data_IF_233548300349
#
_entry.id   IF_233548300349
#
_cell.length_a   1.000
_cell.length_b   1.000
_cell.length_c   1.000
_cell.angle_alpha   90.00
_cell.angle_beta   90.00
_cell.angle_gamma   90.00
#
_symmetry.space_group_name_H-M   'P 1'
#
loop_
_entity.id
_entity.type
_entity.pdbx_description
1 polymer ?
#
# COMPACT_ATOMS: atom_id res chain seq x y z
N UNK A 1 18.14 19.28 6.76
CA UNK A 1 17.83 17.71 7.97
C UNK A 1 16.96 17.10 6.83
N UNK A 2 17.09 16.26 6.21
CA UNK A 2 16.78 14.61 5.59
C UNK A 2 15.62 14.37 6.11
N UNK A 3 14.60 14.62 5.74
CA UNK A 3 13.23 13.54 6.21
C UNK A 3 13.60 12.09 6.50
N UNK A 4 13.32 11.49 7.72
CA UNK A 4 13.71 10.47 7.65
C UNK A 4 12.51 9.73 7.00
N UNK A 5 12.91 8.33 6.06
CA UNK A 5 11.83 8.09 5.48
C UNK A 5 11.07 6.90 6.10
N UNK A 6 9.70 6.46 5.93
CA UNK A 6 8.99 5.69 6.94
C UNK A 6 9.21 4.33 6.61
N UNK A 7 9.37 4.43 4.57
CA UNK A 7 9.90 3.43 3.95
C UNK A 7 11.28 2.11 4.49
N UNK A 8 11.95 3.72 5.30
CA UNK A 8 13.56 3.09 5.98
C UNK A 8 13.25 2.14 7.12
N UNK A 9 12.56 3.23 8.07
CA UNK A 9 12.10 2.77 9.41
C UNK A 9 11.82 0.69 9.19
N UNK A 10 10.79 0.89 7.93
CA UNK A 10 10.28 -0.53 7.75
C UNK A 10 11.34 -1.34 7.62
N UNK A 11 12.14 -1.02 6.50
CA UNK A 11 13.09 -1.66 6.04
C UNK A 11 14.51 -2.39 7.06
N UNK A 12 14.73 -1.33 8.14
CA UNK A 12 15.81 -1.51 9.23
C UNK A 12 15.23 -3.03 9.71
N UNK A 13 13.87 -2.87 10.30
CA UNK A 13 13.46 -3.91 10.93
C UNK A 13 13.95 -5.51 10.31
N UNK A 14 13.50 -5.25 9.23
CA UNK A 14 14.11 -6.64 7.86
C UNK A 14 15.59 -6.57 7.90
N UNK A 15 16.51 -5.45 7.94
CA UNK A 15 17.76 -5.26 7.90
C UNK A 15 18.65 -5.79 9.13
N UNK A 16 17.88 -5.41 10.23
CA UNK A 16 18.65 -5.96 11.51
C UNK A 16 18.93 -7.81 11.87
N UNK A 17 17.87 -8.50 10.73
CA UNK A 17 17.86 -9.75 10.81
C UNK A 17 19.45 -10.02 10.76
N UNK A 18 19.80 -11.25 11.14
CA UNK A 18 20.59 -12.15 10.58
C UNK A 18 21.08 -12.56 9.39
N UNK A 19 21.94 -13.04 8.67
CA UNK A 19 22.22 -12.91 6.94
C UNK A 19 21.37 -14.42 7.56
N UNK A 20 21.58 -15.21 7.48
CA UNK A 20 21.08 -16.70 7.52
C UNK A 20 19.26 -16.78 7.23
N UNK A 21 18.44 -15.83 8.50
CA UNK A 21 17.29 -15.44 8.40
C UNK A 21 17.25 -14.79 7.31
N UNK A 22 17.74 -13.59 7.06
CA UNK A 22 17.42 -13.14 5.25
C UNK A 22 17.68 -13.32 4.37
N UNK A 23 18.62 -14.70 3.94
CA UNK A 23 18.16 -15.53 2.98
C UNK A 23 17.43 -16.14 2.90
N UNK A 24 16.67 -16.57 3.90
CA UNK A 24 16.12 -18.05 4.10
C UNK A 24 14.52 -16.57 3.48
N UNK A 25 14.52 -15.85 3.93
CA UNK A 25 13.16 -14.58 3.73
C UNK A 25 13.18 -14.16 2.42
N UNK A 26 14.68 -14.18 1.84
CA UNK A 26 14.35 -13.69 0.36
C UNK A 26 14.22 -14.97 -0.38
N UNK A 27 14.78 -16.17 0.01
CA UNK A 27 14.38 -17.21 -1.19
C UNK A 27 12.71 -17.76 -0.73
N UNK A 28 12.35 -17.65 -0.02
CA UNK A 28 10.77 -17.90 0.58
C UNK A 28 9.65 -17.10 -0.49
N UNK A 29 10.43 -15.74 -0.03
CA UNK A 29 9.48 -14.63 -0.78
C UNK A 29 9.49 -14.75 -2.41
N UNK A 30 10.60 -14.81 -2.74
CA UNK A 30 11.36 -14.88 -4.17
C UNK A 30 9.95 -16.41 -4.65
N UNK A 31 10.57 -17.33 -4.15
CA UNK A 31 9.73 -18.54 -4.81
C UNK A 31 8.48 -18.30 -4.74
N UNK A 32 7.49 -17.76 -3.40
CA UNK A 32 6.22 -17.42 -3.57
C UNK A 32 6.02 -16.47 -4.47
N UNK A 33 6.68 -15.36 -5.14
CA UNK A 33 6.34 -14.60 -5.90
C UNK A 33 6.19 -14.81 -7.18
N UNK A 34 7.20 -15.84 -7.36
CA UNK A 34 7.46 -16.50 -8.44
C UNK A 34 6.19 -17.05 -9.05
N UNK A 35 6.06 -17.72 -7.96
CA UNK A 35 4.70 -19.19 -8.03
C UNK A 35 3.55 -18.57 -8.18
N UNK A 36 3.60 -16.82 -7.48
CA UNK A 36 2.06 -15.82 -7.36
C UNK A 36 2.24 -15.17 -8.70
N UNK A 37 3.11 -14.91 -9.69
CA UNK A 37 3.61 -13.74 -10.52
C UNK A 37 3.89 -14.88 -12.11
N UNK A 38 4.27 -16.16 -11.94
CA UNK A 38 4.87 -16.77 -13.31
C UNK A 38 4.53 -16.10 -14.92
N UNK A 39 3.26 -16.32 -14.73
CA UNK A 39 2.59 -15.65 -16.17
C UNK A 39 2.96 -14.15 -16.02
N UNK A 40 3.12 -13.51 -15.27
CA UNK A 40 2.84 -11.76 -15.12
C UNK A 40 3.71 -11.33 -14.77
N UNK A 41 5.26 -11.64 -14.50
CA UNK A 41 6.69 -11.29 -14.65
C UNK A 41 6.64 -10.54 -15.84
N UNK A 42 6.67 -11.06 -16.93
CA UNK A 42 5.90 -9.98 -18.19
C UNK A 42 5.43 -8.78 -18.01
N UNK A 43 5.10 -8.78 -17.23
CA UNK A 43 3.65 -7.17 -16.95
C UNK A 43 4.15 -6.69 -15.49
N UNK A 44 4.52 -7.02 -14.64
CA UNK A 44 5.03 -6.53 -13.60
C UNK A 44 6.72 -6.55 -13.39
N UNK A 45 7.16 -5.46 -14.49
CA UNK A 45 8.82 -5.10 -14.95
C UNK A 45 9.20 -5.62 -13.51
N UNK A 46 9.92 -7.14 -12.74
CA UNK A 46 10.09 -7.10 -11.41
C UNK A 46 11.82 -5.94 -11.50
N UNK A 47 12.31 -5.58 -12.20
CA UNK A 47 13.34 -4.48 -12.07
C UNK A 47 12.78 -3.31 -12.01
N UNK A 48 11.97 -2.93 -11.85
CA UNK A 48 10.99 -1.70 -11.97
C UNK A 48 9.85 -1.52 -11.41
N UNK A 49 9.62 -2.35 -10.23
CA UNK A 49 8.23 -1.91 -9.66
C UNK A 49 7.22 -0.41 -9.73
N UNK A 50 6.45 -0.53 -9.72
CA UNK A 50 5.72 1.07 -9.85
C UNK A 50 5.54 1.78 -8.34
N UNK A 51 5.95 0.64 -7.28
CA UNK A 51 6.24 1.19 -5.87
C UNK A 51 7.67 2.36 -6.04
N UNK A 52 8.74 2.00 -6.76
CA UNK A 52 9.26 3.17 -6.85
C UNK A 52 9.61 4.21 -7.79
N UNK A 53 8.14 4.26 -8.64
CA UNK A 53 8.08 5.46 -8.98
C UNK A 53 8.37 6.37 -8.38
N UNK A 54 8.62 7.28 -8.67
CA UNK A 54 8.75 8.87 -8.02
C UNK A 54 8.31 9.45 -8.95
N UNK A 55 7.26 10.07 -8.70
CA UNK A 55 6.29 11.29 -9.31
C UNK A 55 7.11 12.58 -8.89
N UNK A 56 7.01 12.82 -10.44
CA UNK A 56 7.67 14.77 -10.90
C UNK A 56 6.80 15.84 -10.82
N UNK A 57 6.97 16.38 -10.07
CA UNK A 57 5.70 17.54 -10.15
C UNK A 57 6.30 18.30 -10.89
N UNK A 58 5.26 19.57 -11.89
CA UNK A 58 5.32 20.38 -12.93
C UNK A 58 5.66 21.55 -12.51
N UNK A 59 5.96 22.58 -13.10
CA UNK A 59 6.15 23.72 -12.35
C UNK A 59 4.56 24.52 -11.94
N UNK A 60 3.36 24.12 -12.78
CA UNK A 60 1.95 24.32 -12.71
C UNK A 60 1.84 23.65 -11.26
N UNK A 61 1.93 22.36 -10.80
CA UNK A 61 2.13 21.57 -9.43
C UNK A 61 3.12 22.47 -8.25
N UNK A 62 3.58 23.10 -8.53
CA UNK A 62 4.12 23.86 -7.64
C UNK A 62 4.15 24.79 -7.02
N UNK A 63 2.93 25.73 -8.46
CA UNK A 63 2.36 26.84 -8.23
C UNK A 63 0.80 26.57 -7.61
N UNK A 64 0.44 25.33 -8.11
CA UNK A 64 -1.13 25.53 -7.32
C UNK A 64 -0.80 24.87 -5.47
N UNK A 65 0.05 24.31 -5.57
CA UNK A 65 0.31 23.87 -4.09
C UNK A 65 0.57 25.31 -3.19
N UNK A 66 1.50 26.34 -3.88
CA UNK A 66 1.44 27.43 -3.21
C UNK A 66 0.20 28.66 -3.09
N UNK A 67 -0.61 28.41 -3.97
CA UNK A 67 -1.53 29.30 -4.59
C UNK A 67 -3.42 29.22 -4.05
N UNK A 68 -3.74 27.37 -4.22
CA UNK A 68 -4.54 26.13 -3.67
C UNK A 68 -5.80 26.59 -5.07
N UNK A 69 -5.25 27.38 -6.03
CA UNK A 69 -6.65 27.92 -6.74
C UNK A 69 -7.25 26.95 -7.16
N UNK A 70 -6.98 25.52 -7.69
CA UNK A 70 -7.82 24.19 -8.19
C UNK A 70 -9.03 23.93 -6.38
N UNK A 71 -8.54 24.34 -5.32
CA UNK A 71 -9.37 23.98 -3.98
C UNK A 71 -9.58 22.73 -4.40
N UNK A 72 -8.41 21.97 -4.26
CA UNK A 72 -8.32 20.49 -4.67
C UNK A 72 -8.15 20.07 -2.87
N UNK A 73 -8.71 18.35 -2.80
CA UNK A 73 -8.70 18.05 -1.43
C UNK A 73 -7.40 17.87 -0.41
N UNK A 74 -7.54 18.31 0.74
CA UNK A 74 -5.90 18.32 1.60
C UNK A 74 -5.41 16.40 1.17
N UNK A 75 -6.11 15.96 0.60
CA UNK A 75 -4.77 14.14 0.60
C UNK A 75 -3.92 14.49 -1.13
N UNK A 76 -4.63 15.32 -1.92
CA UNK A 76 -3.98 15.86 -2.85
C UNK A 76 -2.94 16.73 -2.74
N UNK A 77 -3.05 17.98 -1.87
CA UNK A 77 -1.97 18.74 -1.69
C UNK A 77 -0.82 18.25 -0.87
N UNK A 78 -1.25 16.89 0.07
CA UNK A 78 -0.29 16.34 1.11
C UNK A 78 0.39 15.36 -0.25
N UNK A 79 -0.31 14.62 -1.36
CA UNK A 79 0.44 14.19 -2.03
C UNK A 79 1.89 14.92 -3.12
N UNK A 80 1.11 16.41 -3.10
CA UNK A 80 2.01 17.12 -4.19
C UNK A 80 2.72 17.36 -2.97
N UNK A 81 3.05 18.42 -2.18
CA UNK A 81 3.91 17.77 -0.64
C UNK A 81 5.02 16.87 -1.13
N UNK A 82 4.24 15.81 -0.91
CA UNK A 82 5.43 14.58 -0.37
C UNK A 82 6.01 14.03 -2.24
N UNK A 83 5.38 14.42 -3.41
CA UNK A 83 6.27 14.72 -4.61
C UNK A 83 7.35 15.43 -5.03
N UNK A 84 6.76 16.69 -3.90
CA UNK A 84 8.31 18.07 -4.05
C UNK A 84 9.36 17.28 -3.10
N UNK A 85 8.80 16.68 -1.92
CA UNK A 85 10.43 15.82 -1.38
C UNK A 85 11.19 14.81 -2.15
N UNK A 86 10.51 14.35 -3.10
CA UNK A 86 11.07 13.06 -3.93
C UNK A 86 10.51 12.28 -3.39
N UNK A 87 9.57 11.82 -2.85
CA UNK A 87 9.21 10.27 -2.24
C UNK A 87 8.48 9.58 -3.34
N UNK A 88 9.01 8.32 -3.49
CA UNK A 88 8.59 7.19 -4.33
C UNK A 88 7.18 7.04 -3.75
N UNK A 89 6.34 6.33 -4.65
CA UNK A 89 4.68 6.00 -4.82
C UNK A 89 4.75 5.12 -3.41
N UNK A 90 5.31 4.08 -2.96
CA UNK A 90 5.77 3.30 -1.86
C UNK A 90 5.56 4.25 -0.65
N UNK A 91 6.43 4.97 -0.45
CA UNK A 91 7.08 5.83 1.06
C UNK A 91 5.75 6.57 0.78
N UNK A 92 5.29 7.73 -0.34
CA UNK A 92 3.98 8.18 -0.10
C UNK A 92 2.78 7.73 0.36
N UNK A 93 2.82 6.20 -0.32
CA UNK A 93 1.33 5.19 0.37
C UNK A 93 2.17 4.92 2.03
N UNK A 94 3.20 4.75 1.94
CA UNK A 94 3.18 3.95 3.92
C UNK A 94 2.87 5.65 4.68
N UNK A 95 3.62 6.53 4.09
CA UNK A 95 3.77 7.94 4.86
C UNK A 95 2.43 8.32 5.13
N UNK A 96 1.29 8.36 4.38
CA UNK A 96 -0.02 9.08 4.56
C UNK A 96 -1.00 7.61 5.21
N UNK A 97 -0.55 6.61 5.58
CA UNK A 97 -1.68 5.31 5.31
C UNK A 97 -2.27 5.32 4.76
N UNK A 98 -2.26 5.30 3.12
CA UNK A 98 -3.19 4.97 1.64
C UNK A 98 -3.00 3.95 1.43
N UNK A 99 -3.87 3.24 0.73
CA UNK A 99 -3.71 2.27 -0.32
C UNK A 99 -2.74 2.55 -1.36
N UNK A 100 -2.63 1.45 -2.15
CA UNK A 100 -1.86 1.62 -3.51
C UNK A 100 -2.92 1.99 -4.51
N UNK A 101 -4.06 1.67 -4.13
CA UNK A 101 -5.11 2.02 -5.30
C UNK A 101 -5.56 3.68 -4.82
N UNK A 102 -5.62 4.11 -3.57
CA UNK A 102 -6.05 5.41 -3.56
C UNK A 102 -4.73 5.91 -3.62
N UNK A 103 -3.14 6.05 -3.46
CA UNK A 103 -2.60 6.59 -4.32
C UNK A 103 -2.49 6.91 -5.74
N UNK A 104 -2.60 5.76 -6.26
CA UNK A 104 -2.72 5.44 -7.81
C UNK A 104 -3.77 6.85 -7.86
N UNK A 105 -4.84 6.33 -7.17
CA UNK A 105 -6.13 7.54 -8.48
C UNK A 105 -5.83 8.92 -7.70
N UNK A 106 -4.66 9.30 -6.84
CA UNK A 106 -4.48 10.77 -7.03
C UNK A 106 -3.40 11.02 -7.96
N UNK A 107 -2.78 10.27 -7.89
CA UNK A 107 -1.60 10.14 -8.54
C UNK A 107 -2.02 10.63 -10.78
N UNK A 108 -2.74 9.39 -10.78
CA UNK A 108 -3.19 9.93 -12.40
C UNK A 108 -4.02 10.92 -12.44
N UNK A 109 -5.42 11.53 -11.25
CA UNK A 109 -5.86 12.38 -11.50
C UNK A 109 -4.92 13.76 -11.44
N UNK A 110 -3.83 13.66 -11.01
CA UNK A 110 -2.74 14.61 -10.45
C UNK A 110 -2.15 15.31 -12.00
N UNK A 111 -1.91 14.00 -12.85
CA UNK A 111 -1.60 13.74 -14.02
C UNK A 111 -2.31 14.54 -15.19
N UNK A 112 -3.27 14.48 -14.94
CA UNK A 112 -4.93 14.60 -15.69
C UNK A 112 -4.70 16.45 -15.24
N UNK A 113 -4.54 16.96 -14.62
CA UNK A 113 -4.33 18.49 -13.99
C UNK A 113 -3.14 18.94 -14.88
N UNK A 114 -2.44 17.78 -15.04
CA UNK A 114 -0.81 18.59 -15.83
C UNK A 114 0.10 18.53 -14.03
N UNK A 115 -0.11 18.62 -13.00
CA UNK A 115 0.41 19.03 -12.05
C UNK A 115 1.55 17.99 -11.45
N UNK A 116 1.51 16.55 -12.33
CA UNK A 116 2.87 15.89 -11.91
C UNK A 116 3.10 15.41 -13.60
N UNK A 117 3.82 15.39 -14.19
CA UNK A 117 4.76 14.44 -15.79
C UNK A 117 4.21 13.43 -15.45
N UNK A 118 3.64 12.78 -16.67
CA UNK A 118 3.12 11.75 -17.44
C UNK A 118 4.26 10.81 -16.94
N UNK A 119 4.60 9.73 -16.80
CA UNK A 119 5.26 8.88 -16.32
C UNK A 119 6.39 8.00 -17.64
N UNK A 120 7.65 7.63 -17.39
CA UNK A 120 8.03 7.29 -19.27
C UNK A 120 7.99 6.20 -19.77
N UNK A 121 7.53 5.45 -18.71
CA UNK A 121 7.42 3.77 -18.92
C UNK A 121 5.40 3.97 -18.95
N UNK A 122 4.85 3.43 -20.30
CA UNK A 122 3.88 3.46 -20.57
C UNK A 122 3.07 2.62 -19.75
N UNK A 123 4.02 1.40 -19.50
CA UNK A 123 3.10 0.12 -18.69
C UNK A 123 3.25 0.70 -17.22
N UNK A 124 4.15 0.99 -16.93
CA UNK A 124 3.97 1.58 -15.26
C UNK A 124 2.44 2.24 -15.53
N UNK A 125 2.94 2.77 -16.21
CA UNK A 125 1.66 4.14 -16.33
C UNK A 125 0.17 3.38 -15.94
N UNK A 126 -0.40 2.47 -17.25
CA UNK A 126 -1.25 1.98 -17.41
C UNK A 126 -1.74 1.26 -16.26
N UNK A 127 -0.84 0.39 -15.54
CA UNK A 127 -0.70 -0.55 -14.54
C UNK A 127 -1.67 0.77 -13.25
N UNK A 128 -0.90 1.71 -12.81
CA UNK A 128 -1.54 2.61 -12.03
C UNK A 128 -2.77 3.53 -12.40
N UNK A 129 -3.32 3.09 -13.98
CA UNK A 129 -4.52 3.78 -13.96
C UNK A 129 -5.47 2.80 -13.90
N UNK A 130 -5.35 1.79 -14.14
CA UNK A 130 -5.70 0.67 -13.66
C UNK A 130 -6.29 0.03 -12.12
N UNK A 131 -5.43 0.57 -11.30
CA UNK A 131 -5.39 0.54 -10.05
C UNK A 131 -5.96 1.54 -9.61
N UNK A 132 -6.01 2.56 -10.46
CA UNK A 132 -7.10 3.81 -10.07
C UNK A 132 -8.13 3.53 -10.86
N UNK A 133 -8.59 2.75 -11.29
CA UNK A 133 -10.05 2.03 -12.18
C UNK A 133 -10.24 3.14 -12.93
N UNK A 134 -9.14 3.97 -13.83
CA UNK A 134 -9.42 4.75 -14.79
C UNK A 134 -9.95 3.75 -16.37
N UNK A 135 -8.63 2.40 -15.80
CA UNK A 135 -9.12 1.88 -17.01
C UNK A 135 -9.65 0.57 -16.80
N UNK A 136 -9.93 -0.11 -18.14
CA UNK A 136 -10.68 -1.96 -17.60
C UNK A 136 -9.71 -2.65 -18.19
N UNK A 137 -9.53 -4.10 -17.78
CA UNK A 137 -9.21 -5.03 -17.93
C UNK A 137 -8.53 -4.94 -18.95
N UNK A 138 -9.04 -5.17 -20.23
CA UNK A 138 -9.31 -5.65 -21.43
C UNK A 138 -8.06 -4.16 -22.24
N UNK A 139 -8.15 -3.03 -21.60
CA UNK A 139 -7.36 -1.73 -21.80
C UNK A 139 -6.18 -2.03 -21.93
N UNK A 140 -5.97 -2.55 -20.34
CA UNK A 140 -4.96 -3.22 -19.51
C UNK A 140 -3.74 -3.80 -20.05
N UNK A 141 -4.45 -4.78 -21.17
CA UNK A 141 -3.43 -6.32 -21.57
C UNK A 141 -3.10 -5.78 -23.01
N UNK A 142 -4.31 -4.44 -23.54
CA UNK A 142 -3.36 -3.69 -25.10
C UNK A 142 -2.29 -2.65 -24.58
N UNK A 143 -2.17 -2.16 -24.12
CA UNK A 143 -1.33 -1.39 -23.11
C UNK A 143 0.20 -1.86 -22.82
N UNK A 144 -0.50 -3.17 -22.22
CA UNK A 144 1.26 -4.32 -22.05
C UNK A 144 1.56 -5.26 -22.89
N UNK A 145 0.91 -4.97 -23.98
CA UNK A 145 1.07 -5.70 -25.65
C UNK A 145 0.98 -7.35 -25.82
N UNK A 146 0.04 -7.58 -24.54
CA UNK A 146 -0.28 -9.02 -24.60
C UNK A 146 -1.57 -8.99 -25.70
N UNK A 147 -2.40 -8.28 -25.98
CA UNK A 147 -3.32 -8.50 -26.82
C UNK A 147 -3.35 -7.30 -27.87
N UNK A 148 -3.79 -7.69 -29.44
CA UNK A 148 -3.93 -6.45 -30.20
C UNK A 148 -5.45 -5.95 -29.80
N UNK A 149 -5.10 -4.62 -31.07
CA UNK A 149 -6.49 -3.74 -30.95
C UNK A 149 -7.51 -4.83 -31.48
N UNK A 150 -7.11 -5.42 -32.67
CA UNK A 150 -8.08 -6.25 -33.73
C UNK A 150 -8.65 -7.31 -32.47
N UNK A 151 -8.28 -7.82 -32.03
CA UNK A 151 -8.36 -8.81 -31.02
C UNK A 151 -9.33 -8.65 -29.85
N UNK A 152 -9.09 -7.12 -29.45
CA UNK A 152 -9.65 -5.98 -28.07
C UNK A 152 -10.78 -5.94 -29.15
N UNK A 153 -10.84 -5.43 -30.02
CA UNK A 153 -12.08 -4.94 -30.86
C UNK A 153 -13.25 -6.34 -30.95
N UNK A 154 -12.80 -7.20 -31.58
CA UNK A 154 -13.21 -8.61 -31.88
C UNK A 154 -13.87 -9.24 -30.52
N UNK A 155 -13.08 -8.64 -29.79
CA UNK A 155 -14.25 -9.38 -28.16
C UNK A 155 -14.90 -8.45 -27.42
N UNK A 156 -14.86 -7.13 -27.90
CA UNK A 156 -16.31 -6.01 -27.85
C UNK A 156 -17.04 -6.38 -28.64
N UNK A 157 -17.27 -7.00 -30.08
CA UNK A 157 -18.00 -7.21 -30.83
C UNK A 157 -19.06 -8.16 -30.39
N UNK A 158 -17.87 -9.36 -30.11
CA UNK A 158 -18.29 -10.97 -29.25
C UNK A 158 -19.24 -10.39 -27.94
N UNK A 159 -18.73 -9.37 -26.77
CA UNK A 159 -19.53 -9.00 -25.77
C UNK A 159 -20.79 -8.61 -26.27
N UNK A 160 -20.72 -7.38 -27.09
CA UNK A 160 -22.49 -6.87 -27.56
C UNK A 160 -23.08 -7.90 -27.98
N UNK A 161 -22.96 -8.44 -28.91
CA UNK A 161 -23.43 -9.65 -29.60
C UNK A 161 -24.30 -10.16 -28.70
N UNK A 162 -23.76 -10.94 -27.74
CA UNK A 162 -24.25 -11.46 -26.53
C UNK A 162 -24.95 -10.85 -25.31
N UNK A 163 -24.76 -9.82 -25.25
CA UNK A 163 -25.43 -8.72 -24.70
C UNK A 163 -26.81 -8.73 -25.09
N UNK A 164 -26.79 -8.55 -26.46
CA UNK A 164 -27.99 -8.62 -26.98
C UNK A 164 -28.70 -9.95 -27.37
N UNK A 165 -28.06 -11.15 -26.67
CA UNK A 165 -29.23 -12.65 -26.71
C UNK A 165 -29.44 -12.52 -25.14
N UNK A 166 -29.17 -11.47 -24.51
CA UNK A 166 -29.75 -11.81 -22.90
C UNK A 166 -28.65 -12.06 -21.94
N UNK A 167 -27.62 -12.62 -22.65
CA UNK A 167 -25.87 -12.56 -21.93
C UNK A 167 -24.98 -11.79 -21.38
N UNK A 168 -24.84 -11.46 -20.08
CA UNK A 168 -23.91 -10.65 -19.46
C UNK A 168 -22.69 -11.28 -19.33
N UNK A 169 -22.16 -11.49 -20.10
CA UNK A 169 -20.43 -11.71 -19.98
C UNK A 169 -19.59 -11.17 -19.68
N UNK A 170 -19.08 -11.04 -19.30
CA UNK A 170 -17.28 -10.41 -18.70
C UNK A 170 -16.59 -10.94 -19.97
N UNK A 171 -15.95 -9.03 -19.98
CA UNK A 171 -15.24 -8.91 -21.40
C UNK A 171 -13.70 -10.69 -21.61
N UNK A 172 -13.54 -10.09 -20.50
CA UNK A 172 -12.25 -10.64 -19.58
C UNK A 172 -12.64 -12.59 -19.63
N UNK A 173 -13.95 -13.21 -19.79
CA UNK A 173 -14.34 -14.08 -20.09
C UNK A 173 -14.36 -14.55 -21.39
N UNK A 174 -14.97 -13.35 -21.99
CA UNK A 174 -14.69 -13.61 -23.94
C UNK A 174 -13.35 -13.66 -24.27
N UNK A 175 -12.52 -13.17 -23.67
CA UNK A 175 -11.18 -13.07 -24.25
C UNK A 175 -10.72 -14.20 -24.00
N UNK A 176 -10.75 -14.83 -22.74
CA UNK A 176 -10.24 -16.39 -22.44
C UNK A 176 -11.30 -17.37 -23.28
N UNK A 177 -12.29 -17.70 -23.88
CA UNK A 177 -12.93 -18.24 -24.91
C UNK A 177 -12.36 -17.89 -26.00
N UNK A 178 -12.04 -16.85 -26.66
CA UNK A 178 -11.62 -16.40 -27.85
C UNK A 178 -9.85 -17.32 -27.83
N UNK A 179 -9.34 -17.76 -26.97
CA UNK A 179 -7.40 -18.38 -26.94
C UNK A 179 -6.95 -16.89 -26.62
N UNK A 180 -7.42 -15.75 -26.35
CA UNK A 180 -6.35 -14.47 -26.49
C UNK A 180 -5.50 -14.31 -24.92
N UNK A 181 -6.37 -14.91 -24.13
CA UNK A 181 -5.53 -14.82 -22.99
C UNK A 181 -5.82 -15.92 -21.83
N UNK A 182 -4.61 -16.50 -20.68
CA UNK A 182 -5.40 -17.53 -19.88
C UNK A 182 -5.90 -17.55 -18.98
N UNK A 183 -6.98 -18.33 -18.51
CA UNK A 183 -7.52 -17.57 -17.46
C UNK A 183 -7.18 -17.46 -15.88
N UNK A 184 -6.02 -17.58 -15.78
CA UNK A 184 -4.48 -17.83 -14.63
C UNK A 184 -4.04 -15.82 -15.11
N UNK A 185 -4.03 -15.19 -15.93
CA UNK A 185 -3.71 -14.12 -16.11
C UNK A 185 -4.55 -13.04 -15.50
N UNK A 186 -6.02 -13.26 -15.79
CA UNK A 186 -7.42 -12.13 -15.68
C UNK A 186 -6.99 -12.68 -13.86
N UNK A 187 -6.92 -13.76 -13.29
CA UNK A 187 -7.08 -13.87 -11.87
C UNK A 187 -6.25 -13.20 -11.04
N UNK A 188 -4.60 -13.27 -11.63
CA UNK A 188 -3.41 -12.39 -11.36
C UNK A 188 -3.23 -10.84 -11.19
N UNK A 189 -4.36 -10.20 -12.41
CA UNK A 189 -4.63 -9.00 -12.65
C UNK A 189 -5.81 -8.64 -11.55
N UNK A 190 -6.47 -9.32 -11.30
CA UNK A 190 -7.92 -8.81 -10.54
C UNK A 190 -6.94 -9.26 -8.63
N UNK A 191 -6.31 -10.27 -8.93
CA UNK A 191 -5.47 -10.53 -7.32
C UNK A 191 -4.98 -9.46 -6.72
N UNK A 192 -4.14 -8.85 -7.88
CA UNK A 192 -3.36 -7.68 -7.70
C UNK A 192 -4.11 -6.14 -7.16
N UNK A 193 -5.19 -5.84 -8.33
CA UNK A 193 -5.78 -4.87 -7.94
C UNK A 193 -6.79 -5.29 -6.39
N UNK A 194 -6.89 -6.22 -5.71
CA UNK A 194 -7.97 -6.07 -4.72
C UNK A 194 -6.63 -5.71 -3.68
N UNK A 195 -5.27 -6.31 -3.70
CA UNK A 195 -4.78 -6.21 -2.88
C UNK A 195 -4.06 -4.75 -2.74
N UNK A 196 -3.90 -4.35 -3.73
CA UNK A 196 -3.72 -2.80 -3.79
C UNK A 196 -4.87 -1.55 -3.20
N UNK A 197 -6.01 -2.86 -2.54
CA UNK A 197 -6.72 -2.01 -1.71
C UNK A 197 -6.83 -2.07 -0.30
N UNK A 198 -5.48 -2.86 -0.25
CA UNK A 198 -5.81 -3.29 1.36
C UNK A 198 -4.32 -2.22 1.85
N UNK A 199 -4.72 -1.80 3.00
CA UNK A 199 -3.90 -0.88 3.77
C UNK A 199 -2.72 -1.30 4.18
N UNK A 200 -1.42 -1.51 4.24
CA UNK A 200 -0.56 -1.90 4.83
C UNK A 200 -0.45 -1.52 6.41
N UNK A 201 -0.40 -2.35 7.53
CA UNK A 201 -0.56 -2.23 8.93
C UNK A 201 0.95 -3.10 9.44
N UNK A 202 1.57 -2.18 10.02
CA UNK A 202 3.14 -2.39 10.31
C UNK A 202 3.01 -3.32 11.79
N UNK A 203 1.81 -4.15 12.04
CA UNK A 203 1.53 -4.25 13.24
C UNK A 203 1.70 -5.96 14.01
N UNK A 204 1.35 -6.83 12.89
CA UNK A 204 1.29 -8.03 13.28
C UNK A 204 2.06 -9.05 13.33
N UNK A 205 3.17 -9.34 12.40
CA UNK A 205 4.18 -9.95 11.91
C UNK A 205 5.27 -10.07 12.39
N UNK A 206 6.16 -8.79 12.38
CA UNK A 206 7.80 -8.78 12.75
C UNK A 206 7.70 -8.41 14.04
N UNK A 207 6.78 -7.84 14.76
CA UNK A 207 6.85 -7.39 16.26
C UNK A 207 6.71 -8.80 17.30
N UNK A 208 5.70 -9.73 16.83
CA UNK A 208 5.29 -10.98 17.03
C UNK A 208 6.90 -11.69 17.09
N UNK A 209 7.53 -11.44 15.99
CA UNK A 209 8.43 -12.82 16.06
C UNK A 209 9.71 -12.50 16.93
N UNK A 210 9.53 -11.73 18.10
CA UNK A 210 10.16 -11.52 19.14
C UNK A 210 9.82 -12.78 20.07
N UNK A 211 10.60 -14.39 19.27
CA UNK A 211 10.86 -15.16 20.50
C UNK A 211 11.46 -15.19 21.73
N UNK A 212 10.81 -15.02 22.43
CA UNK A 212 11.39 -15.13 23.38
C UNK A 212 12.36 -14.69 24.46
N UNK A 213 12.94 -13.10 24.16
CA UNK A 213 13.37 -12.82 25.28
C UNK A 213 12.09 -12.93 26.52
N UNK A 214 11.82 -13.54 27.24
CA UNK A 214 11.04 -13.70 27.85
C UNK A 214 11.26 -12.85 29.51
N UNK A 215 10.76 -11.38 29.50
CA UNK A 215 10.62 -10.70 30.48
C UNK A 215 8.90 -10.81 30.12
N UNK A 216 8.69 -12.01 30.61
CA UNK A 216 6.60 -12.78 30.22
C UNK A 216 6.46 -11.72 31.12
N UNK A 217 5.14 -10.94 30.54
CA UNK A 217 3.97 -10.59 31.12
C UNK A 217 3.39 -10.84 32.59
N UNK A 218 4.07 -11.93 32.81
CA UNK A 218 3.22 -12.23 34.31
C UNK A 218 5.03 -11.35 35.19
N UNK A 219 5.79 -11.20 34.60
CA UNK A 219 6.80 -10.21 35.50
C UNK A 219 6.27 -8.75 35.51
N UNK A 220 6.22 -7.88 34.29
CA UNK A 220 5.48 -6.90 34.23
C UNK A 220 4.09 -6.52 34.82
N UNK A 221 3.08 -8.14 35.44
CA UNK A 221 2.25 -7.80 35.96
C UNK A 221 2.66 -8.26 37.70
N UNK A 222 3.57 -8.39 37.89
CA UNK A 222 4.40 -8.73 39.06
C UNK A 222 4.83 -7.32 39.77
N UNK A 223 5.57 -6.82 38.85
CA UNK A 223 6.71 -5.34 38.42
C UNK A 223 4.97 -4.13 39.40
N UNK A 224 3.99 -3.99 38.25
CA UNK A 224 2.74 -3.34 38.89
C UNK A 224 1.73 -3.67 39.89
N UNK A 225 1.59 -4.64 40.47
CA UNK A 225 1.25 -5.33 41.74
C UNK A 225 1.96 -4.64 42.51
N UNK A 226 3.63 -4.80 42.24
CA UNK A 226 4.26 -4.57 43.72
C UNK A 226 4.12 -3.06 43.96
N UNK A 227 4.07 -1.89 42.81
CA UNK A 227 3.63 -0.55 42.42
C UNK A 227 2.83 -0.65 43.28
N UNK A 228 1.38 -1.16 43.28
CA UNK A 228 -0.09 -0.90 43.28
C UNK A 228 0.25 -1.20 44.97
N UNK A 229 0.63 -1.82 45.38
CA UNK A 229 0.78 -2.30 47.03
C UNK A 229 1.45 -0.96 47.75
N UNK A 230 2.80 -0.22 46.92
CA UNK A 230 3.40 0.54 47.53
C UNK A 230 2.61 1.81 47.81
N UNK A 231 2.06 2.29 46.64
CA UNK A 231 1.08 3.45 46.49
C UNK A 231 -0.18 3.12 47.50
N UNK A 232 -0.55 2.09 47.32
CA UNK A 232 -1.63 1.43 48.35
C UNK A 232 -1.18 1.67 49.85
N UNK A 233 0.15 1.64 50.39
CA UNK A 233 0.58 1.83 51.40
C UNK A 233 1.07 3.61 51.84
N UNK A 234 1.50 4.28 50.94
CA UNK A 234 1.42 5.70 50.91
C UNK A 234 0.19 5.88 51.17
N UNK A 235 -0.36 6.23 50.73
CA UNK A 235 -1.85 6.39 50.50
C UNK A 235 -2.42 6.49 51.66
N UNK A 236 -2.23 4.82 52.44
CA UNK A 236 -2.37 4.69 54.32
C UNK A 236 -1.72 5.60 55.23
N UNK A 237 -0.26 5.81 55.08
CA UNK A 237 -0.24 6.54 55.87
C UNK A 237 -0.38 8.17 55.44
N UNK A 238 -0.37 8.40 54.27
CA UNK A 238 -0.96 9.92 53.77
C UNK A 238 -2.13 10.20 54.61
N UNK A 239 -2.75 8.98 54.29
CA UNK A 239 -4.20 9.49 55.25
C UNK A 239 -4.46 9.67 56.82
N UNK A 240 -3.46 8.39 57.29
CA UNK A 240 -3.27 8.73 58.62
C UNK A 240 -2.66 9.63 58.97
N UNK A 241 -1.87 10.00 58.55
CA UNK A 241 -1.11 11.43 59.09
C UNK A 241 -2.38 12.52 58.59
N UNK A 242 -2.91 12.69 58.00
CA UNK A 242 -3.95 13.57 56.89
C UNK A 242 -4.90 13.38 58.92
N UNK A 243 -5.04 12.05 58.85
CA UNK A 243 -6.08 11.92 60.08
C UNK A 243 -5.78 12.68 61.49
N UNK A 244 -4.40 12.69 61.79
CA UNK A 244 -3.69 12.95 62.98
C UNK A 244 -3.71 14.99 62.61
N UNK A 245 -3.25 15.45 61.45
CA UNK A 245 -3.68 17.01 61.21
C UNK A 245 -4.79 17.05 61.60
N UNK A 246 -5.80 16.61 60.99
CA UNK A 246 -7.51 17.16 61.43
C UNK A 246 -7.90 16.60 62.89
N UNK A 247 -7.04 16.05 63.72
CA UNK A 247 -7.85 16.04 64.93
C UNK A 247 -9.04 14.97 65.26
N UNK A 248 -9.10 14.18 63.87
CA UNK A 248 -10.12 13.22 63.71
C UNK A 248 -10.29 12.09 65.16
N UNK A 249 -10.72 12.64 66.10
CA UNK A 249 -10.79 10.55 67.27
C UNK A 249 -12.30 10.66 66.42
N UNK A 250 -12.37 9.31 66.77
CA UNK A 250 -13.33 8.23 66.33
C UNK A 250 -14.98 8.86 66.48
#
# INVERSE_FOLDING_TARGET
MELQKNSELFLNNIYVLPLWVRQVIYLKTEQKLSEELDEFLDLLNPKEPIQFLVPKITFKGKMELDERKYNLSDQFYTFLDNCLSNFDMFEITLRNFWTLAETSSIFVRAVEKELIEIPKCESNYAIIQFLAGKIRTGELLKRLGKIDVMQLENAIREQKNRANTGGNTKIAQIMIELGYITEKDVKIVLLFKEESKKRFIMGLGLASLKMDNQETVAQVYQNLQRELKRLEQENRILKARLRKLLNIQE
#
